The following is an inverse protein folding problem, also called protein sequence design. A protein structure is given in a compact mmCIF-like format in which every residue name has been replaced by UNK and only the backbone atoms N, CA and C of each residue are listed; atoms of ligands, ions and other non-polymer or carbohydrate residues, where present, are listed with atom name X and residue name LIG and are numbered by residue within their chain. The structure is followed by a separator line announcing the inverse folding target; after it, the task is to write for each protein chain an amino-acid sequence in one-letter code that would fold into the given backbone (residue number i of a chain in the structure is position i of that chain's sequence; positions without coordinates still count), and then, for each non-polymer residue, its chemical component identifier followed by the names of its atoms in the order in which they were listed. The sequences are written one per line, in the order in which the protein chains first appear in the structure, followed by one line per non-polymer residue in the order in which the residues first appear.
data_IF_141832857704
#
_entry.id   IF_141832857704
#
_cell.length_a   1.000
_cell.length_b   1.000
_cell.length_c   1.000
_cell.angle_alpha   90.00
_cell.angle_beta   90.00
_cell.angle_gamma   90.00
#
_symmetry.space_group_name_H-M   'P 1'
#
loop_
_entity.id
_entity.type
_entity.pdbx_description
1 polymer ?
#
# COMPACT_ATOMS: atom_id res chain seq x y z
N UNK A 1 -9.19 -3.30 -5.71
CA UNK A 1 -8.64 -3.24 -4.97
C UNK A 1 -7.11 -3.76 -4.44
N UNK A 2 -6.23 -3.00 -3.91
CA UNK A 2 -5.16 -3.36 -4.00
C UNK A 2 -4.54 -4.03 -2.53
N UNK A 3 -3.28 -3.85 -2.02
CA UNK A 3 -3.13 -4.58 -0.35
C UNK A 3 -1.38 -4.17 -0.38
N UNK A 4 -1.20 -3.64 1.09
CA UNK A 4 0.07 -3.41 1.58
C UNK A 4 0.78 -4.94 1.31
N UNK A 5 0.70 -5.61 1.32
CA UNK A 5 1.61 -7.08 0.38
C UNK A 5 2.30 -6.44 -1.12
N UNK A 6 1.22 -5.69 -1.68
CA UNK A 6 1.94 -4.94 -3.21
C UNK A 6 2.36 -3.76 -2.58
N UNK A 7 2.24 -2.95 -2.12
CA UNK A 7 2.50 -1.32 -1.95
C UNK A 7 3.95 -1.54 -0.88
N UNK A 8 3.82 -2.41 -0.17
CA UNK A 8 5.45 -2.33 1.03
C UNK A 8 5.97 -3.95 0.95
N UNK A 9 5.82 -4.82 0.54
CA UNK A 9 5.72 -5.98 0.84
C UNK A 9 5.46 -6.84 2.07
N UNK A 10 5.71 -8.33 1.76
CA UNK A 10 5.48 -9.09 2.77
C UNK A 10 6.08 -10.56 2.20
N UNK A 11 6.69 -11.57 3.55
CA UNK A 11 6.77 -12.70 3.25
C UNK A 11 6.20 -13.84 2.48
N UNK A 12 6.69 -14.39 1.30
CA UNK A 12 5.63 -16.01 1.17
C UNK A 12 4.48 -15.04 -0.39
N UNK A 13 4.55 -13.92 -0.33
CA UNK A 13 3.22 -13.44 -0.96
C UNK A 13 3.55 -12.24 -2.87
N UNK A 14 5.24 -13.15 -3.45
CA UNK A 14 5.80 -12.12 -4.18
C UNK A 14 4.16 -12.58 -5.59
N UNK A 15 3.51 -13.12 -5.70
CA UNK A 15 2.76 -13.59 -6.93
C UNK A 15 1.41 -12.25 -6.65
N UNK A 16 0.91 -12.57 -5.27
CA UNK A 16 0.26 -11.79 -4.90
C UNK A 16 0.34 -10.22 -4.70
N UNK A 17 1.61 -10.08 -4.12
CA UNK A 17 2.00 -8.11 -4.30
C UNK A 17 2.24 -8.10 -5.50
N UNK A 18 2.44 -8.76 -6.53
CA UNK A 18 2.73 -8.41 -8.62
C UNK A 18 1.47 -8.18 -8.35
N UNK A 19 0.63 -9.07 -8.41
CA UNK A 19 -1.11 -8.70 -8.75
C UNK A 19 -1.64 -7.51 -7.87
N UNK A 20 -1.31 -7.12 -6.81
CA UNK A 20 -2.09 -5.92 -6.10
C UNK A 20 -1.73 -4.64 -6.68
N UNK A 21 -0.08 -4.40 -6.76
CA UNK A 21 0.42 -3.44 -7.47
C UNK A 21 0.24 -3.55 -8.62
N UNK A 22 0.03 -4.32 -9.48
CA UNK A 22 -0.66 -4.04 -10.68
C UNK A 22 -2.13 -3.77 -10.71
N UNK A 23 -3.03 -3.80 -9.74
CA UNK A 23 -3.85 -3.42 -9.63
C UNK A 23 -4.44 -1.73 -9.43
N UNK A 24 -3.11 -1.03 -8.49
CA UNK A 24 -2.86 -0.05 -8.09
C UNK A 24 -2.44 0.82 -9.72
N UNK A 25 -1.72 -0.07 -10.17
CA UNK A 25 -1.33 0.86 -11.49
C UNK A 25 -2.55 0.89 -12.24
N UNK A 26 -3.19 0.29 -12.80
CA UNK A 26 -4.35 0.05 -13.16
C UNK A 26 -5.34 1.08 -13.25
N UNK A 27 -5.64 1.29 -11.55
CA UNK A 27 -6.48 2.00 -10.89
C UNK A 27 -5.35 3.40 -11.47
N UNK A 28 -4.54 4.19 -11.80
CA UNK A 28 -3.59 5.24 -11.60
C UNK A 28 -4.02 5.53 -13.37
N UNK A 29 -3.64 4.61 -14.11
CA UNK A 29 -4.16 4.50 -15.41
C UNK A 29 -6.19 5.02 -15.96
N UNK A 30 -6.62 4.33 -15.47
CA UNK A 30 -8.07 4.49 -15.31
C UNK A 30 -8.40 5.99 -15.11
N UNK A 31 -8.17 6.44 -13.70
CA UNK A 31 -7.54 7.39 -13.27
C UNK A 31 -7.78 8.66 -14.49
N UNK A 32 -6.17 8.36 -14.80
CA UNK A 32 -5.90 9.48 -15.90
C UNK A 32 -6.90 9.72 -17.10
N UNK A 33 -7.23 8.30 -18.05
CA UNK A 33 -7.82 7.78 -18.80
C UNK A 33 -9.24 8.66 -19.44
N UNK A 34 -9.51 8.61 -17.92
CA UNK A 34 -11.05 8.80 -17.90
C UNK A 34 -11.58 10.30 -17.19
N UNK A 35 -10.45 10.89 -16.98
CA UNK A 35 -10.80 12.19 -16.16
C UNK A 35 -11.99 13.13 -16.74
N UNK A 36 -11.08 13.28 -18.44
CA UNK A 36 -12.06 13.63 -19.17
C UNK A 36 -13.52 13.22 -18.76
N UNK A 37 -14.18 12.46 -18.64
CA UNK A 37 -15.35 11.57 -18.70
C UNK A 37 -16.07 12.08 -17.50
N UNK A 38 -15.09 12.57 -16.20
CA UNK A 38 -15.34 12.94 -14.91
C UNK A 38 -15.52 11.60 -14.04
N UNK A 39 -14.92 10.48 -14.83
CA UNK A 39 -14.77 9.18 -13.78
C UNK A 39 -13.50 9.18 -13.17
N UNK A 40 -13.71 8.86 -11.87
CA UNK A 40 -12.76 8.66 -10.88
C UNK A 40 -12.39 7.10 -10.37
N UNK A 41 -11.22 6.92 -10.66
CA UNK A 41 -10.58 5.65 -9.70
C UNK A 41 -9.64 5.82 -8.89
N UNK A 42 -9.96 5.01 -7.63
CA UNK A 42 -9.33 4.96 -6.18
C UNK A 42 -9.09 3.67 -5.81
N UNK A 43 -8.17 2.96 -5.32
CA UNK A 43 -7.70 1.93 -4.40
C UNK A 43 -8.01 1.94 -3.02
N UNK A 44 -8.27 1.05 -2.57
CA UNK A 44 -8.38 0.80 -1.16
C UNK A 44 -7.24 -0.51 -0.88
N UNK A 45 -6.61 -0.68 0.24
CA UNK A 45 -5.58 -1.49 0.72
C UNK A 45 -6.38 -1.98 2.34
N UNK A 46 -6.93 -3.06 1.77
CA UNK A 46 -7.82 -3.24 3.49
C UNK A 46 -7.16 -3.92 4.66
N UNK A 47 -7.11 -3.92 5.58
CA UNK A 47 -7.34 -4.82 6.93
C UNK A 47 -8.38 -5.39 6.82
N UNK A 48 -8.75 -6.42 6.66
CA UNK A 48 -10.00 -7.10 7.27
C UNK A 48 -9.99 -8.82 7.24
N UNK A 49 -10.28 -9.23 8.41
CA UNK A 49 -10.35 -10.60 8.80
C UNK A 49 -11.27 -11.26 7.95
N UNK A 50 -11.08 -11.88 7.19
CA UNK A 50 -12.20 -12.97 6.20
C UNK A 50 -11.25 -14.35 6.41
N UNK A 51 -12.45 -15.21 5.45
CA UNK A 51 -11.79 -16.51 5.15
C UNK A 51 -10.87 -17.05 4.99
N UNK A 52 -10.21 -16.15 3.95
CA UNK A 52 -8.68 -15.85 3.12
C UNK A 52 -7.34 -16.07 4.54
N UNK A 53 -7.74 -15.04 5.78
CA UNK A 53 -6.87 -15.66 6.94
C UNK A 53 -7.37 -16.04 7.59
N UNK A 54 -8.51 -16.94 7.68
CA UNK A 54 -8.75 -17.89 8.62
C UNK A 54 -8.28 -19.07 8.97
N UNK A 55 -7.28 -19.35 8.26
CA UNK A 55 -6.95 -20.80 8.70
C UNK A 55 -4.99 -20.51 8.84
N UNK A 56 -4.86 -18.94 9.68
CA UNK A 56 -3.67 -18.77 10.90
C UNK A 56 -3.73 -20.41 11.83
N UNK A 57 -2.96 -20.65 12.12
CA UNK A 57 -2.43 -21.81 13.33
C UNK A 57 -2.86 -20.93 14.48
N UNK A 58 -3.72 -21.51 16.02
CA UNK A 58 -3.61 -20.53 16.90
C UNK A 58 -3.57 -21.76 17.80
N UNK A 59 -2.17 -21.99 18.10
CA UNK A 59 -1.66 -23.15 18.70
C UNK A 59 -1.45 -23.45 20.59
N UNK A 60 -1.40 -21.78 20.50
CA UNK A 60 -1.20 -21.20 21.62
C UNK A 60 -2.32 -20.28 22.19
N UNK A 61 -2.28 -20.14 23.57
CA UNK A 61 -3.42 -18.51 24.31
C UNK A 61 -2.43 -17.38 23.72
N UNK A 62 -1.68 -17.01 23.44
CA UNK A 62 -1.39 -15.83 22.81
C UNK A 62 -1.61 -15.90 21.51
N UNK A 63 -1.40 -16.50 20.38
CA UNK A 63 -1.74 -16.32 19.44
C UNK A 63 -3.69 -16.57 19.37
N UNK A 64 -4.36 -17.39 19.94
CA UNK A 64 -5.71 -17.21 19.97
C UNK A 64 -6.32 -15.54 20.22
N UNK A 65 -5.63 -14.94 21.61
CA UNK A 65 -5.87 -13.02 21.44
C UNK A 65 -5.24 -12.81 20.53
N UNK A 66 -4.37 -12.95 20.16
CA UNK A 66 -4.16 -12.19 19.14
C UNK A 66 -4.55 -11.79 17.77
N UNK A 67 -5.25 -13.17 17.32
CA UNK A 67 -6.36 -13.52 16.28
C UNK A 67 -7.84 -13.10 16.44
N UNK A 68 -8.26 -13.07 18.08
CA UNK A 68 -9.55 -12.55 18.48
C UNK A 68 -9.13 -10.53 18.57
N UNK A 69 -8.24 -10.40 18.48
CA UNK A 69 -7.31 -8.68 18.39
C UNK A 69 -7.78 -8.91 16.65
N UNK A 70 -7.49 -9.53 15.66
CA UNK A 70 -7.66 -9.41 14.62
C UNK A 70 -9.50 -9.07 13.56
N UNK A 71 -9.66 -10.25 14.19
CA UNK A 71 -11.30 -10.45 13.95
C UNK A 71 -12.14 -9.03 14.35
N UNK A 72 -11.58 -8.44 14.87
CA UNK A 72 -12.32 -6.52 15.77
C UNK A 72 -12.14 -5.96 14.12
N UNK A 73 -11.34 -6.59 12.96
CA UNK A 73 -10.91 -5.68 11.96
C UNK A 73 -11.54 -6.50 10.51
N UNK A 74 -12.90 -5.99 10.66
CA UNK A 74 -14.11 -7.09 9.75
C UNK A 74 -14.44 -6.39 8.37
N UNK A 75 -14.66 -6.37 7.46
CA UNK A 75 -15.04 -5.81 6.61
C UNK A 75 -15.90 -4.04 6.40
N UNK A 76 -16.92 -4.52 7.24
CA UNK A 76 -17.46 -3.53 7.63
C UNK A 76 -16.88 -2.35 8.61
N UNK A 77 -15.55 -2.55 8.56
CA UNK A 77 -14.77 -1.52 8.48
C UNK A 77 -14.45 -0.92 7.50
N UNK A 78 -14.05 -1.82 6.08
CA UNK A 78 -14.05 -0.90 5.08
C UNK A 78 -14.57 -0.24 3.83
N UNK A 79 -15.88 -0.90 4.51
CA UNK A 79 -17.07 -0.68 3.84
C UNK A 79 -17.36 1.04 3.77
N UNK A 80 -17.25 1.81 5.26
CA UNK A 80 -17.35 3.52 5.15
C UNK A 80 -17.12 4.29 3.84
N UNK A 81 -15.25 3.64 4.08
CA UNK A 81 -14.42 4.41 2.64
C UNK A 81 -14.69 3.85 1.41
N UNK A 82 -15.35 2.60 0.95
CA UNK A 82 -15.64 2.26 -0.21
C UNK A 82 -16.58 3.05 -1.08
N UNK A 83 -18.34 3.36 0.28
CA UNK A 83 -19.36 4.15 0.58
C UNK A 83 -18.81 5.60 0.03
N UNK A 84 -18.14 6.38 0.39
CA UNK A 84 -17.71 7.46 0.45
C UNK A 84 -16.99 7.65 -0.54
N UNK A 85 -16.13 6.69 -1.39
CA UNK A 85 -15.66 6.88 -2.40
C UNK A 85 -16.25 7.15 -3.95
N UNK A 86 -17.33 6.30 -3.67
CA UNK A 86 -18.80 6.20 -4.44
C UNK A 86 -19.62 7.53 -4.54
N UNK A 87 -19.52 8.35 -3.14
CA UNK A 87 -20.55 9.44 -3.42
C UNK A 87 -19.99 10.12 -4.06
N UNK A 88 -21.08 11.71 -4.44
CA UNK A 88 -20.58 12.77 -4.50
C UNK A 88 -19.65 13.61 -3.78
N UNK A 89 -19.77 13.25 -2.35
CA UNK A 89 -18.86 14.38 -1.49
C UNK A 89 -17.12 13.64 -1.72
N UNK A 90 -16.98 12.61 -2.53
CA UNK A 90 -15.47 12.67 -2.99
C UNK A 90 -15.47 13.08 -4.39
N UNK A 91 -15.52 13.79 -4.97
CA UNK A 91 -15.95 14.19 -6.29
C UNK A 91 -14.12 14.63 -6.81
N UNK A 92 -13.31 15.51 -5.99
CA UNK A 92 -12.46 15.53 -5.70
C UNK A 92 -11.04 14.50 -5.76
N UNK A 93 -11.64 13.20 -5.68
CA UNK A 93 -10.62 12.46 -5.15
C UNK A 93 -10.53 11.17 -6.59
N UNK A 94 -9.07 11.13 -6.52
CA UNK A 94 -8.94 10.56 -8.29
C UNK A 94 -7.57 9.81 -7.95
N UNK A 95 -7.29 8.86 -8.25
CA UNK A 95 -6.14 8.52 -8.93
C UNK A 95 -5.32 7.97 -7.28
N UNK A 96 -6.25 7.87 -6.16
CA UNK A 96 -5.45 7.60 -4.95
C UNK A 96 -5.57 6.03 -4.18
N UNK A 97 -4.78 5.74 -2.85
CA UNK A 97 -4.68 4.43 -2.48
C UNK A 97 -5.09 5.09 -1.15
N UNK A 98 -6.03 4.59 -0.68
CA UNK A 98 -5.88 4.33 0.83
C UNK A 98 -5.95 3.10 1.33
N UNK A 99 -4.83 3.09 2.29
CA UNK A 99 -5.44 1.86 3.46
C UNK A 99 -6.18 1.76 4.71
N UNK A 100 -6.77 1.19 4.67
CA UNK A 100 -7.93 1.13 5.47
C UNK A 100 -7.77 -0.28 7.14
N UNK A 101 -7.76 0.39 8.18
CA UNK A 101 -7.69 -0.40 8.87
C UNK A 101 -8.42 0.02 10.20
N UNK A 102 -9.61 -0.99 10.39
CA UNK A 102 -10.16 -0.36 11.50
C UNK A 102 -10.93 1.04 11.39
N UNK A 103 -10.59 1.37 12.28
CA UNK A 103 -10.82 2.92 12.86
C UNK A 103 -10.25 4.21 12.05
N UNK A 104 -8.76 3.70 11.20
CA UNK A 104 -7.79 4.23 10.85
C UNK A 104 -7.90 4.31 9.11
N UNK A 105 -7.56 5.56 8.66
CA UNK A 105 -7.82 5.47 7.23
C UNK A 105 -6.18 6.34 6.61
N UNK A 106 -4.94 5.80 5.92
CA UNK A 106 -4.34 5.93 5.76
C UNK A 106 -4.20 6.57 4.24
N UNK A 107 -3.29 8.00 3.89
CA UNK A 107 -3.21 7.73 2.13
C UNK A 107 -1.61 7.30 2.08
N UNK A 108 -1.57 6.43 1.17
CA UNK A 108 -0.21 6.14 0.68
C UNK A 108 0.05 6.57 -0.40
N UNK A 109 1.58 6.80 -0.35
CA UNK A 109 2.11 7.66 -1.57
C UNK A 109 2.55 6.73 -2.41
N UNK A 110 2.43 7.41 -4.36
CA UNK A 110 2.48 7.34 -5.09
C UNK A 110 4.19 7.70 -5.46
N UNK A 111 4.97 6.76 -6.82
CA UNK A 111 5.86 6.60 -7.23
C UNK A 111 6.35 8.18 -7.67
N UNK A 112 7.30 8.99 -7.17
CA UNK A 112 7.59 10.09 -7.69
C UNK A 112 9.23 10.12 -7.10
N UNK A 113 9.73 10.98 -8.30
CA UNK A 113 11.30 11.17 -8.02
C UNK A 113 11.64 11.91 -6.51
N UNK A 114 12.25 11.44 -5.64
CA UNK A 114 12.57 12.30 -4.21
C UNK A 114 13.67 12.38 -4.37
N UNK A 115 14.77 12.02 -5.27
CA UNK A 115 16.03 12.61 -5.16
C UNK A 115 16.92 12.28 -6.68
N UNK A 116 17.83 13.18 -6.94
CA UNK A 116 18.51 13.16 -8.39
C UNK A 116 19.99 13.60 -7.78
N UNK A 117 20.89 12.66 -8.96
CA UNK A 117 22.42 13.23 -8.90
C UNK A 117 22.34 13.35 -11.05
N UNK A 118 23.29 14.41 -11.18
CA UNK A 118 23.38 14.16 -12.36
C UNK A 118 24.77 14.27 -12.90
N UNK A 119 25.44 14.11 -14.00
CA UNK A 119 26.50 13.97 -14.69
C UNK A 119 26.43 14.31 -16.33
N UNK A 120 27.17 15.51 -16.42
CA UNK A 120 27.58 15.86 -17.86
C UNK A 120 28.31 14.82 -18.63
N UNK A 121 29.32 14.08 -18.27
CA UNK A 121 29.94 13.42 -18.99
C UNK A 121 29.13 11.96 -19.31
N UNK A 122 28.23 11.65 -18.86
CA UNK A 122 27.44 10.29 -18.56
C UNK A 122 27.73 9.36 -17.39
N UNK A 123 26.97 8.36 -17.21
CA UNK A 123 27.20 7.29 -15.90
C UNK A 123 28.51 6.38 -16.62
N UNK A 124 28.93 5.73 -15.71
CA UNK A 124 29.97 4.93 -15.88
C UNK A 124 29.77 3.73 -14.26
N UNK A 125 29.66 2.61 -13.97
CA UNK A 125 29.60 1.87 -13.54
C UNK A 125 30.47 1.98 -11.80
N UNK A 126 31.61 2.73 -12.19
CA UNK A 126 32.54 3.28 -10.97
C UNK A 126 31.99 4.80 -10.42
N UNK A 127 31.58 5.57 -11.63
CA UNK A 127 31.29 7.03 -11.41
C UNK A 127 30.00 6.75 -10.45
N UNK A 128 28.99 5.60 -10.44
CA UNK A 128 27.80 5.35 -10.05
C UNK A 128 28.30 4.55 -8.81
N UNK A 129 28.66 3.84 -7.94
CA UNK A 129 29.68 2.74 -7.37
C UNK A 129 30.17 3.91 -6.24
N UNK A 130 30.64 5.34 -6.83
CA UNK A 130 31.39 6.42 -5.83
C UNK A 130 30.29 7.27 -5.20
N UNK A 131 29.52 7.74 -6.36
CA UNK A 131 28.35 8.75 -5.91
C UNK A 131 26.98 8.33 -5.89
N UNK A 132 26.35 7.18 -6.29
CA UNK A 132 24.86 7.02 -6.06
C UNK A 132 24.53 6.72 -4.82
N UNK A 133 25.10 5.94 -3.95
CA UNK A 133 24.98 5.72 -2.68
C UNK A 133 25.03 6.80 -1.70
N UNK A 134 26.32 6.75 -1.73
CA UNK A 134 26.87 7.86 -0.71
C UNK A 134 25.65 9.44 -0.69
N UNK A 135 25.10 9.47 -2.04
CA UNK A 135 24.32 10.40 -2.32
C UNK A 135 22.86 10.26 -1.34
N UNK A 136 22.46 9.10 -1.92
CA UNK A 136 21.38 8.64 -1.74
C UNK A 136 20.84 7.81 -0.47
N UNK A 137 21.74 7.37 0.40
CA UNK A 137 21.74 6.60 1.92
C UNK A 137 20.54 7.11 2.76
N UNK A 138 20.50 8.26 2.94
CA UNK A 138 19.01 8.95 4.02
C UNK A 138 17.84 8.68 3.30
N UNK A 139 17.97 8.72 1.74
CA UNK A 139 16.84 8.96 0.95
C UNK A 139 16.24 7.44 0.69
N UNK A 140 16.82 6.37 0.71
CA UNK A 140 16.63 4.76 0.42
C UNK A 140 15.95 4.40 1.64
N UNK A 141 14.57 3.59 1.05
CA UNK A 141 13.97 3.34 2.02
C UNK A 141 14.26 1.45 2.15
N UNK A 142 14.36 1.25 3.57
CA UNK A 142 14.24 -0.18 4.19
C UNK A 142 13.72 -0.97 3.52
N UNK A 143 14.55 -2.56 3.88
CA UNK A 143 13.41 -3.69 3.56
C UNK A 143 12.26 -3.95 4.73
N UNK A 144 11.26 -3.33 4.44
CA UNK A 144 10.28 -3.39 5.43
C UNK A 144 9.35 -3.95 5.03
N UNK A 145 8.12 -5.01 5.86
CA UNK A 145 7.27 -5.08 5.65
C UNK A 145 5.72 -5.22 5.76
N UNK A 146 4.80 -5.27 5.75
CA UNK A 146 3.39 -4.33 6.19
C UNK A 146 3.43 -4.36 7.67
N UNK A 147 3.67 -5.08 8.35
CA UNK A 147 4.08 -5.19 9.65
C UNK A 147 4.25 -4.11 10.34
N UNK A 148 5.86 -4.27 9.63
CA UNK A 148 6.88 -3.48 10.25
C UNK A 148 6.33 -2.27 10.18
N UNK A 149 5.99 -1.58 9.26
CA UNK A 149 5.59 -0.29 8.48
C UNK A 149 4.28 -0.01 9.86
N UNK A 150 3.07 -0.76 9.62
CA UNK A 150 2.05 -0.46 10.82
C UNK A 150 2.33 -1.58 11.82
N UNK A 151 3.28 -1.13 12.52
CA UNK A 151 3.35 -1.56 13.78
C UNK A 151 3.10 -1.36 15.21
N UNK A 152 1.82 -1.04 15.04
CA UNK A 152 0.82 -0.47 16.45
C UNK A 152 -0.65 -1.40 16.37
N UNK A 153 -0.98 -1.74 17.20
CA UNK A 153 -2.59 -1.86 17.60
C UNK A 153 -3.01 -1.17 16.99
N UNK A 154 -4.35 -1.48 16.01
CA UNK A 154 -5.26 -0.51 15.39
C UNK A 154 -6.26 -0.33 16.10
N UNK A 155 -7.03 1.06 16.64
CA UNK A 155 -8.10 1.75 17.24
C UNK A 155 -8.79 1.74 16.61
#
# INVERSE_FOLDING_TARGET
MTSTSGLIGNFGQSNYSAAKLGVAGLSRSIALDMERFNIRSNCISPFAWSRMIGSIPTDTPEQQARVDKLKKMGPENIAPVAVYLLSDAAADVSGQIFAVRRNEVFLMSQSRPIRSIHNSEGWTPDALAERLVPSFKTDLYPLERSPDVFSWDPI
#
